data_IF_903233433980
#
_entry.id   IF_903233433980
#
_cell.length_a   1.000
_cell.length_b   1.000
_cell.length_c   1.000
_cell.angle_alpha   90.00
_cell.angle_beta   90.00
_cell.angle_gamma   90.00
#
_symmetry.space_group_name_H-M   'P 1'
#
loop_
_entity.id
_entity.type
_entity.pdbx_description
1 polymer ?
#
# COMPACT_ATOMS: atom_id res chain seq x y z
N UNK A 1 23.15 17.64 -15.22
CA UNK A 1 22.88 16.03 -14.27
C UNK A 1 21.41 15.99 -13.66
N UNK A 2 20.49 15.66 -14.27
CA UNK A 2 18.95 15.65 -13.13
C UNK A 2 19.43 14.91 -12.16
N UNK A 3 19.47 15.17 -10.74
CA UNK A 3 19.71 14.20 -9.57
C UNK A 3 18.73 13.26 -9.29
N UNK A 4 19.21 11.71 -9.23
CA UNK A 4 18.55 10.47 -9.45
C UNK A 4 16.92 10.22 -8.31
N UNK A 5 16.98 11.42 -7.21
CA UNK A 5 15.86 11.70 -6.47
C UNK A 5 14.97 12.28 -6.79
N UNK A 6 15.07 13.14 -8.08
CA UNK A 6 14.19 14.30 -8.54
C UNK A 6 13.63 13.03 -9.72
N UNK A 7 14.65 12.58 -10.32
CA UNK A 7 13.76 11.74 -11.55
C UNK A 7 13.13 10.99 -10.88
N UNK A 8 13.47 9.70 -9.74
CA UNK A 8 12.05 8.79 -8.84
C UNK A 8 10.92 9.38 -8.63
N UNK A 9 11.14 10.80 -7.89
CA UNK A 9 9.13 11.93 -7.81
C UNK A 9 9.15 11.91 -8.90
N UNK A 10 9.73 12.47 -9.90
CA UNK A 10 8.84 12.63 -11.39
C UNK A 10 8.29 10.93 -11.66
N UNK A 11 8.98 10.20 -11.57
CA UNK A 11 8.20 9.11 -12.04
C UNK A 11 7.22 8.90 -11.12
N UNK A 12 7.18 8.28 -9.93
CA UNK A 12 5.62 8.13 -8.76
C UNK A 12 5.19 9.13 -9.33
N UNK A 13 4.99 10.64 -9.47
CA UNK A 13 3.92 11.13 -9.71
C UNK A 13 3.78 10.93 -10.88
N UNK A 14 4.20 11.01 -12.15
CA UNK A 14 3.37 10.44 -13.47
C UNK A 14 3.05 8.90 -13.24
N UNK A 15 2.96 8.07 -12.34
CA UNK A 15 2.39 6.81 -12.58
C UNK A 15 1.08 7.13 -11.70
N UNK A 16 1.24 8.14 -10.49
CA UNK A 16 0.08 8.45 -9.18
C UNK A 16 -1.05 9.13 -10.92
N UNK A 17 -0.75 10.00 -11.75
CA UNK A 17 -1.35 10.90 -12.42
C UNK A 17 -2.01 9.58 -13.49
N UNK A 18 -1.66 8.46 -13.89
CA UNK A 18 -1.97 7.42 -14.56
C UNK A 18 -2.97 6.51 -13.79
N UNK A 19 -3.52 7.13 -12.88
CA UNK A 19 -4.73 6.42 -11.42
C UNK A 19 -3.91 4.95 -11.73
N UNK A 20 -3.25 4.32 -11.62
CA UNK A 20 -2.61 2.95 -11.74
C UNK A 20 -1.65 2.72 -10.88
N UNK A 21 -1.32 3.98 -9.74
CA UNK A 21 -0.67 3.68 -8.34
C UNK A 21 -1.46 3.77 -7.55
N UNK A 22 -2.00 2.90 -6.46
CA UNK A 22 -2.40 3.52 -5.33
C UNK A 22 -1.83 3.27 -4.24
N UNK A 23 -1.46 4.37 -2.98
CA UNK A 23 -1.11 4.24 -1.37
C UNK A 23 -2.17 4.18 -0.69
N UNK A 24 -1.81 3.23 0.61
CA UNK A 24 -2.89 2.78 1.60
C UNK A 24 -1.74 2.62 2.83
N UNK A 25 -2.77 2.41 3.80
CA UNK A 25 -1.92 2.25 5.50
C UNK A 25 -2.83 1.36 6.05
N UNK A 26 -2.66 0.30 6.42
CA UNK A 26 -3.33 -1.15 7.26
C UNK A 26 -2.75 -0.80 8.15
N UNK A 27 -3.81 -1.19 9.72
CA UNK A 27 -3.21 -1.28 10.73
C UNK A 27 -3.14 -3.16 10.81
N UNK A 28 -2.23 -3.92 11.22
CA UNK A 28 -1.97 -5.49 11.14
C UNK A 28 -1.71 -5.24 12.69
N UNK A 29 -2.24 -6.92 12.84
CA UNK A 29 -1.94 -7.25 14.46
C UNK A 29 -0.65 -7.88 13.84
N UNK A 30 0.28 -7.70 15.57
CA UNK A 30 1.84 -7.83 15.24
C UNK A 30 1.62 -9.91 15.94
N UNK A 31 1.16 -10.27 14.78
CA UNK A 31 1.27 -11.90 14.59
C UNK A 31 1.80 -12.17 13.36
N UNK A 32 2.89 -13.11 13.87
CA UNK A 32 3.65 -13.54 12.55
C UNK A 32 2.92 -13.87 11.73
N UNK A 33 2.94 -13.85 10.22
CA UNK A 33 2.49 -13.84 9.12
C UNK A 33 1.29 -13.16 8.64
N UNK A 34 0.71 -12.05 9.57
CA UNK A 34 -0.01 -10.93 8.81
C UNK A 34 -0.05 -10.30 7.62
N UNK A 35 1.40 -9.68 7.40
CA UNK A 35 1.96 -9.29 6.40
C UNK A 35 2.08 -10.44 5.75
N UNK A 36 2.54 -11.47 5.68
CA UNK A 36 2.50 -12.01 4.19
C UNK A 36 1.16 -12.19 3.41
N UNK A 37 0.02 -12.37 4.83
CA UNK A 37 -1.48 -12.53 4.33
C UNK A 37 -1.46 -11.15 3.26
N UNK A 38 -0.95 -10.13 3.78
CA UNK A 38 -1.21 -8.84 2.74
C UNK A 38 -0.12 -9.27 1.73
N UNK A 39 0.64 -9.36 1.50
CA UNK A 39 1.89 -9.73 0.79
C UNK A 39 1.01 -10.57 -0.65
N UNK A 40 0.38 -12.09 0.16
CA UNK A 40 -0.22 -12.44 -0.75
C UNK A 40 -1.59 -12.32 -1.71
N UNK A 41 -2.22 -11.28 -0.69
CA UNK A 41 -3.59 -10.91 -1.25
C UNK A 41 -3.16 -10.17 -2.50
N UNK A 42 -1.79 -9.04 -1.98
CA UNK A 42 -1.30 -8.39 -3.10
C UNK A 42 -0.86 -8.83 -4.37
N UNK A 43 -0.33 -10.28 -4.35
CA UNK A 43 0.31 -10.90 -5.22
C UNK A 43 -1.05 -11.41 -5.98
N UNK A 44 -2.18 -12.00 -5.47
CA UNK A 44 -3.12 -12.40 -6.06
C UNK A 44 -3.90 -11.39 -6.84
N UNK A 45 -3.80 -9.94 -6.77
CA UNK A 45 -4.37 -9.21 -7.38
C UNK A 45 -3.75 -8.71 -8.56
N UNK A 46 -2.51 -9.53 -8.79
CA UNK A 46 -1.40 -8.98 -9.70
C UNK A 46 -0.90 -7.56 -9.56
N UNK A 47 -1.07 -6.99 -8.64
CA UNK A 47 -0.55 -5.96 -7.77
C UNK A 47 1.08 -5.79 -7.79
N UNK A 48 1.35 -4.98 -8.43
CA UNK A 48 3.23 -4.81 -8.23
C UNK A 48 3.42 -3.71 -6.98
N UNK A 49 4.30 -4.50 -5.62
CA UNK A 49 4.57 -3.46 -4.85
C UNK A 49 5.48 -2.53 -4.81
N UNK A 50 5.51 -1.09 -5.16
CA UNK A 50 6.83 -0.15 -5.44
C UNK A 50 7.03 0.57 -4.34
N UNK A 51 6.45 0.21 -2.87
CA UNK A 51 7.22 0.00 -1.30
C UNK A 51 5.96 -0.16 -0.38
N UNK A 52 7.31 -1.07 0.45
CA UNK A 52 6.35 -1.21 1.62
C UNK A 52 6.77 -0.80 2.96
N UNK A 53 6.35 0.04 4.09
CA UNK A 53 7.23 0.06 5.47
C UNK A 53 6.28 -0.55 6.45
N UNK A 54 6.63 -1.21 7.44
CA UNK A 54 6.14 -1.29 8.96
C UNK A 54 6.70 -0.19 9.85
N UNK A 55 5.73 0.48 10.55
CA UNK A 55 6.26 1.24 11.55
C UNK A 55 5.21 1.05 12.83
N UNK A 56 5.55 1.36 14.16
CA UNK A 56 4.83 0.57 15.40
C UNK A 56 4.12 2.43 15.47
N UNK A 57 3.33 2.04 15.95
CA UNK A 57 2.24 3.12 16.20
C UNK A 57 2.96 3.95 17.32
N UNK A 58 3.13 5.20 17.44
CA UNK A 58 3.86 6.30 18.74
C UNK A 58 2.94 6.17 20.39
N UNK A 59 2.00 5.96 19.59
CA UNK A 59 0.87 5.62 21.30
C UNK A 59 0.58 4.47 21.25
N UNK A 60 0.72 3.98 22.27
CA UNK A 60 0.77 2.69 23.05
C UNK A 60 -0.66 2.15 23.68
N UNK A 61 -1.62 2.33 22.54
CA UNK A 61 -3.50 2.10 23.05
C UNK A 61 -3.64 0.50 22.46
N UNK A 62 -2.46 0.13 21.62
CA UNK A 62 -2.35 -1.10 21.09
C UNK A 62 -1.47 -2.17 21.09
N UNK A 63 -0.98 -2.36 22.03
CA UNK A 63 0.73 -3.03 22.39
C UNK A 63 0.89 -4.20 21.24
N UNK A 64 -0.25 -4.70 20.35
CA UNK A 64 -0.16 -5.85 19.69
C UNK A 64 -0.11 -5.56 17.83
N UNK A 65 -0.25 -3.85 17.91
CA UNK A 65 -0.46 -3.40 16.16
C UNK A 65 1.20 -2.77 15.92
N UNK A 66 0.95 -2.91 14.38
CA UNK A 66 1.77 -2.14 13.31
C UNK A 66 1.23 -1.81 12.34
N UNK A 67 1.45 -0.45 12.08
CA UNK A 67 0.78 0.40 10.78
C UNK A 67 1.85 -0.37 9.75
N UNK A 68 1.23 -0.50 8.56
CA UNK A 68 1.89 -1.15 6.93
C UNK A 68 1.43 0.01 5.92
N UNK A 69 2.23 0.44 5.69
CA UNK A 69 2.07 1.71 4.39
C UNK A 69 2.41 0.75 3.26
N UNK A 70 1.61 0.86 2.28
CA UNK A 70 2.53 0.45 0.92
C UNK A 70 1.59 1.53 -0.16
N UNK A 71 2.82 1.81 -1.14
CA UNK A 71 2.33 1.78 -2.54
C UNK A 71 2.38 0.66 -3.33
N UNK A 72 1.41 0.34 -4.05
CA UNK A 72 1.09 -0.45 -5.01
C UNK A 72 0.96 -0.13 -6.84
N UNK A 73 1.16 -0.55 -7.86
CA UNK A 73 0.81 -0.42 -9.07
C UNK A 73 0.08 -1.06 -9.71
N UNK A 74 -0.92 -1.17 -9.97
CA UNK A 74 -2.09 -1.82 -11.11
C UNK A 74 -1.59 -1.69 -11.96
N UNK A 75 -2.39 -3.44 -12.97
CA UNK A 75 -2.48 -2.67 -14.37
C UNK A 75 -3.08 -1.90 -15.12
N UNK A 76 -3.93 -1.54 -14.28
CA UNK A 76 -4.98 -0.61 -14.81
C UNK A 76 -5.63 -0.28 -13.92
N UNK A 77 -6.78 0.97 -14.37
CA UNK A 77 -7.97 1.18 -13.46
C UNK A 77 -8.98 0.66 -12.61
N UNK A 78 -9.36 -0.72 -13.38
CA UNK A 78 -10.35 -1.26 -13.66
C UNK A 78 -9.48 -2.26 -12.12
N UNK A 79 -8.52 -2.81 -12.28
CA UNK A 79 -7.61 -3.72 -11.06
C UNK A 79 -7.90 -2.37 -9.93
N UNK A 80 -7.46 -1.17 -10.18
CA UNK A 80 -6.86 -0.65 -9.20
C UNK A 80 -8.51 -0.45 -8.37
N UNK A 81 -9.23 -0.06 -9.02
CA UNK A 81 -10.57 -0.15 -8.61
C UNK A 81 -11.19 -1.87 -7.57
N UNK A 82 -10.81 -2.90 -8.09
CA UNK A 82 -10.95 -4.04 -7.33
C UNK A 82 -10.20 -4.29 -6.22
N UNK A 83 -8.98 -4.22 -6.51
CA UNK A 83 -7.86 -4.50 -5.45
C UNK A 83 -8.40 -3.30 -3.93
N UNK A 84 -8.80 -2.29 -4.59
CA UNK A 84 -9.25 -1.23 -3.44
C UNK A 84 -10.35 -1.67 -2.60
N UNK A 85 -11.61 -2.52 -3.57
CA UNK A 85 -12.73 -3.11 -2.87
C UNK A 85 -12.27 -4.25 -2.36
N UNK A 86 -11.37 -5.56 -2.33
CA UNK A 86 -10.67 -6.54 -2.16
C UNK A 86 -10.40 -6.05 -0.54
N UNK A 87 -9.53 -4.84 -1.01
CA UNK A 87 -8.27 -4.86 0.62
C UNK A 87 -9.31 -3.95 1.33
N UNK A 88 -10.90 -3.55 0.98
CA UNK A 88 -11.42 -2.57 2.28
C UNK A 88 -12.55 -3.76 2.50
N UNK A 89 -12.39 -4.79 2.07
CA UNK A 89 -13.51 -5.59 2.35
C UNK A 89 -12.92 -6.84 3.73
N UNK A 90 -11.41 -6.92 3.42
CA UNK A 90 -10.69 -7.58 4.22
C UNK A 90 -10.32 -6.95 5.17
N UNK A 91 -9.51 -5.64 5.64
CA UNK A 91 -8.72 -4.80 6.06
C UNK A 91 -9.76 -3.40 6.50
N UNK A 92 -10.32 -3.36 7.05
CA UNK A 92 -11.38 -2.37 7.49
C UNK A 92 -10.46 -1.28 8.30
N UNK A 93 -9.55 -1.43 8.85
CA UNK A 93 -8.43 -0.05 9.35
C UNK A 93 -8.19 0.03 8.32
N UNK A 94 -8.24 -0.09 6.94
CA UNK A 94 -7.62 0.40 5.72
C UNK A 94 -7.80 2.11 5.61
N UNK A 95 -6.70 2.86 5.10
CA UNK A 95 -6.73 3.98 5.33
C UNK A 95 -6.57 4.24 3.45
N UNK A 96 -6.76 4.91 2.45
CA UNK A 96 -6.44 5.44 1.63
C UNK A 96 -5.70 6.51 1.51
N UNK A 97 -4.80 6.54 0.31
CA UNK A 97 -3.93 8.33 0.76
C UNK A 97 -4.49 8.83 -0.58
N UNK A 98 -5.77 9.33 -0.71
CA UNK A 98 -6.23 10.41 -1.88
C UNK A 98 -5.30 11.29 -2.30
N UNK A 99 -5.33 11.77 -3.07
CA UNK A 99 -4.57 13.27 -3.82
C UNK A 99 -6.02 13.50 -4.96
#
# INVERSE_FOLDING_TARGET
>A
YMELPLMRQCMDQALTLDNRVCKFTVTVTDCPGEISKLLETLAHEEARILNIKQEQPYMRTDLFTSEVSCVVETRDRSYTTQLRKILTDRYPTITWVER
#
